data_IF_214230889129
#
_entry.id   IF_214230889129
#
_cell.length_a   1.000
_cell.length_b   1.000
_cell.length_c   1.000
_cell.angle_alpha   90.00
_cell.angle_beta   90.00
_cell.angle_gamma   90.00
#
_symmetry.space_group_name_H-M   'P 1'
#
loop_
_entity.id
_entity.type
_entity.pdbx_description
1 polymer ?
#
# COMPACT_ATOMS: atom_id res chain seq x y z
N UNK A 1 24.52 30.83 39.54
CA UNK A 1 23.46 30.67 38.81
C UNK A 1 23.42 30.01 37.71
N UNK A 2 24.39 30.44 36.59
CA UNK A 2 24.96 29.52 35.41
C UNK A 2 24.87 28.07 35.39
N UNK A 3 25.55 27.51 35.88
CA UNK A 3 25.68 25.90 36.24
C UNK A 3 24.26 25.63 36.03
N UNK A 4 23.04 26.13 37.13
CA UNK A 4 21.77 25.20 37.17
C UNK A 4 21.26 25.63 36.31
N UNK A 5 21.06 26.76 35.29
CA UNK A 5 20.55 26.75 34.17
C UNK A 5 20.74 25.98 33.28
N UNK A 6 22.27 25.57 33.25
CA UNK A 6 22.73 24.08 31.80
C UNK A 6 22.51 23.29 32.10
N UNK A 7 22.10 22.93 33.76
CA UNK A 7 22.00 21.69 34.28
C UNK A 7 20.50 21.21 33.50
N UNK A 8 19.84 22.31 33.54
CA UNK A 8 18.15 22.21 33.84
C UNK A 8 17.69 22.42 31.78
N UNK A 9 18.67 23.05 31.09
CA UNK A 9 18.55 22.86 29.80
C UNK A 9 18.98 21.01 29.33
N UNK A 10 20.29 20.97 29.88
CA UNK A 10 20.53 19.76 29.30
C UNK A 10 19.60 18.48 29.70
N UNK A 11 19.27 18.36 31.04
CA UNK A 11 18.00 17.79 31.61
C UNK A 11 16.87 17.83 30.68
N UNK A 12 16.15 18.79 30.04
CA UNK A 12 15.08 19.05 29.16
C UNK A 12 15.69 18.28 28.06
N UNK A 13 16.91 18.53 27.21
CA UNK A 13 17.34 18.45 26.26
C UNK A 13 17.31 16.10 26.06
N UNK A 14 17.85 16.12 27.21
CA UNK A 14 17.69 14.72 27.51
C UNK A 14 16.51 13.73 27.41
N UNK A 15 15.31 14.66 28.30
CA UNK A 15 14.06 14.30 28.22
C UNK A 15 13.45 14.18 26.99
N UNK A 16 13.31 15.68 26.20
CA UNK A 16 13.14 15.69 24.48
C UNK A 16 13.06 14.31 23.82
N UNK A 17 14.97 14.21 23.61
CA UNK A 17 15.29 13.11 22.93
C UNK A 17 14.98 11.84 23.28
N UNK A 18 14.72 11.30 25.14
CA UNK A 18 14.18 10.06 25.97
C UNK A 18 12.85 10.01 24.89
N UNK A 19 12.07 10.96 24.96
CA UNK A 19 10.42 10.96 24.46
C UNK A 19 10.30 10.85 22.69
N UNK A 20 11.24 11.09 22.06
CA UNK A 20 11.14 10.92 20.54
C UNK A 20 11.94 9.79 20.55
N UNK A 21 12.35 8.84 21.00
CA UNK A 21 12.77 7.04 20.80
C UNK A 21 11.77 6.51 21.36
N UNK A 22 10.80 6.62 22.17
CA UNK A 22 9.17 6.14 22.35
C UNK A 22 8.61 6.06 20.94
N UNK A 23 9.11 5.70 20.03
CA UNK A 23 8.59 5.47 18.68
C UNK A 23 7.92 3.69 18.95
N UNK A 24 6.40 4.13 19.10
CA UNK A 24 5.64 2.67 19.38
C UNK A 24 6.16 1.77 18.28
N UNK A 25 6.59 0.60 19.04
CA UNK A 25 6.92 -0.55 17.85
C UNK A 25 5.77 -1.25 17.22
N UNK A 26 6.07 -1.11 16.04
CA UNK A 26 4.48 -1.66 15.16
C UNK A 26 4.09 -2.72 15.50
N UNK A 27 4.63 -3.39 16.25
CA UNK A 27 4.14 -4.99 16.23
C UNK A 27 2.98 -4.78 17.71
N UNK A 28 3.74 -3.60 18.32
CA UNK A 28 2.28 -3.24 19.68
C UNK A 28 1.08 -2.70 19.14
N UNK A 29 0.67 -2.42 17.67
CA UNK A 29 -0.30 -1.77 17.54
C UNK A 29 -1.42 -3.05 17.81
N UNK A 30 -2.58 -2.29 17.62
CA UNK A 30 -4.11 -3.38 17.01
C UNK A 30 -3.70 -3.93 15.76
N UNK A 31 -4.87 -4.87 15.95
CA UNK A 31 -4.69 -5.56 14.44
C UNK A 31 -5.68 -4.73 13.82
N UNK A 32 -6.70 -3.84 13.89
CA UNK A 32 -7.34 -3.15 12.93
C UNK A 32 -6.51 -1.79 12.89
N UNK A 33 -5.35 -1.57 13.17
CA UNK A 33 -4.54 -0.41 13.30
C UNK A 33 -3.38 -1.38 12.18
N UNK A 34 -2.74 -1.88 11.78
CA UNK A 34 -2.24 -2.80 11.20
C UNK A 34 -2.88 -2.91 9.59
N UNK A 35 -4.12 -3.18 10.10
CA UNK A 35 -5.05 -3.76 8.77
C UNK A 35 -5.49 -2.42 7.90
N UNK A 36 -5.61 -1.33 8.55
CA UNK A 36 -5.33 0.06 8.23
C UNK A 36 -4.47 0.48 7.62
N UNK A 37 -3.10 0.47 8.17
CA UNK A 37 -2.01 0.64 7.53
C UNK A 37 -1.86 0.04 6.22
N UNK A 38 -1.98 -1.59 6.15
CA UNK A 38 -1.47 -2.48 5.13
C UNK A 38 -2.76 -1.47 3.82
N UNK A 39 -3.82 -1.76 4.12
CA UNK A 39 -5.00 -1.19 3.46
C UNK A 39 -4.29 0.35 2.66
N UNK A 40 -4.13 1.57 3.95
CA UNK A 40 -3.67 2.65 2.47
C UNK A 40 -2.76 2.79 2.48
N UNK A 41 -1.62 1.34 2.57
CA UNK A 41 -0.37 1.38 1.64
C UNK A 41 -0.70 0.73 -0.11
N UNK A 42 -1.29 -0.34 0.04
CA UNK A 42 -2.00 -0.86 -0.85
C UNK A 42 -2.53 0.16 -1.90
N UNK A 43 -3.73 1.31 -1.01
CA UNK A 43 -3.93 2.25 -2.26
C UNK A 43 -2.97 2.95 -2.66
N UNK A 44 -2.10 3.36 -1.54
CA UNK A 44 -1.07 4.39 -2.10
C UNK A 44 -0.33 4.26 -3.32
N UNK A 45 -0.02 2.88 -3.32
CA UNK A 45 1.15 2.17 -3.67
C UNK A 45 1.11 0.97 -4.75
N UNK A 46 -0.25 0.66 -4.31
CA UNK A 46 -0.29 -0.28 -5.76
C UNK A 46 -1.47 -0.06 -6.31
N UNK A 47 -2.77 0.49 -6.14
CA UNK A 47 -3.77 0.91 -7.14
C UNK A 47 -3.37 2.22 -7.74
N UNK A 48 -3.46 1.76 -9.36
CA UNK A 48 -2.94 2.53 -10.02
C UNK A 48 -4.07 2.95 -11.41
N UNK A 49 -5.30 3.45 -11.66
CA UNK A 49 -6.41 3.43 -12.18
C UNK A 49 -7.63 2.20 -12.22
N UNK A 50 -7.39 1.87 -10.92
CA UNK A 50 -8.38 1.10 -10.63
C UNK A 50 -7.65 -0.65 -11.24
N UNK A 51 -6.47 -0.91 -11.06
CA UNK A 51 -5.55 -2.36 -11.25
C UNK A 51 -4.22 -2.14 -10.50
N UNK A 52 -4.10 -3.43 -9.86
CA UNK A 52 -3.63 -3.58 -8.72
C UNK A 52 -2.17 -3.57 -9.47
N UNK A 53 -0.72 -3.14 -9.56
CA UNK A 53 0.21 -3.23 -10.40
C UNK A 53 1.04 -3.62 -9.14
N UNK A 54 2.15 -4.29 -9.56
CA UNK A 54 3.58 -4.09 -8.33
C UNK A 54 3.97 -2.95 -8.93
N UNK A 55 5.22 -2.47 -8.42
CA UNK A 55 5.89 -1.38 -8.57
C UNK A 55 7.49 -1.81 -8.63
N UNK A 56 7.61 -2.23 -9.70
CA UNK A 56 9.28 -2.34 -10.09
C UNK A 56 10.36 -1.27 -10.43
N UNK A 57 11.32 -1.21 -9.67
CA UNK A 57 12.49 0.28 -9.38
C UNK A 57 13.15 -0.18 -10.78
N UNK A 58 13.24 0.33 -11.74
CA UNK A 58 14.31 0.34 -12.86
C UNK A 58 15.88 1.10 -12.98
N UNK A 59 16.76 0.23 -12.86
CA UNK A 59 18.00 0.70 -12.92
C UNK A 59 18.25 1.07 -14.33
N UNK A 60 19.33 2.41 -14.03
CA UNK A 60 19.83 2.95 -15.07
C UNK A 60 20.66 2.08 -16.32
N UNK A 61 19.68 1.95 -17.61
CA UNK A 61 20.02 1.19 -18.81
C UNK A 61 19.19 -0.20 -18.34
N UNK A 62 18.06 -0.09 -17.74
CA UNK A 62 16.93 -1.34 -18.25
C UNK A 62 16.23 -0.78 -18.77
N UNK A 63 16.03 -1.41 -20.41
CA UNK A 63 14.76 -1.64 -20.95
C UNK A 63 13.71 -1.94 -20.35
N UNK A 64 12.45 -1.31 -20.45
CA UNK A 64 11.30 -1.58 -19.73
C UNK A 64 10.58 -2.51 -21.14
N UNK A 65 9.97 -3.77 -20.91
CA UNK A 65 9.51 -4.54 -21.43
C UNK A 65 7.93 -5.06 -20.45
N UNK A 66 7.54 -4.74 -21.49
CA UNK A 66 5.83 -4.91 -21.28
C UNK A 66 5.01 -5.92 -21.00
N UNK A 67 5.62 -6.85 -21.50
CA UNK A 67 5.04 -8.30 -21.60
C UNK A 67 4.75 -8.71 -20.50
N UNK A 68 4.12 -9.90 -20.65
CA UNK A 68 3.88 -10.98 -19.77
C UNK A 68 5.18 -11.69 -19.19
N UNK A 69 6.08 -11.77 -19.44
CA UNK A 69 7.90 -12.61 -19.39
C UNK A 69 8.97 -11.34 -19.37
N UNK A 70 8.34 -9.67 -19.40
CA UNK A 70 9.17 -8.37 -19.29
C UNK A 70 9.55 -8.01 -17.71
N UNK A 71 10.73 -7.31 -17.46
CA UNK A 71 10.67 -6.35 -16.01
C UNK A 71 9.27 -5.63 -15.65
N UNK A 72 8.78 -5.32 -17.00
CA UNK A 72 7.97 -4.57 -16.20
C UNK A 72 6.30 -5.95 -15.67
N UNK A 73 6.24 -6.91 -15.84
CA UNK A 73 5.29 -8.04 -16.00
C UNK A 73 4.11 -7.45 -15.90
N UNK A 74 3.68 -7.19 -16.79
CA UNK A 74 2.12 -6.67 -16.79
C UNK A 74 1.34 -7.76 -16.40
N UNK A 75 1.38 -9.28 -16.38
CA UNK A 75 0.71 -10.61 -15.96
C UNK A 75 0.85 -10.25 -14.69
N UNK A 76 2.15 -9.97 -14.07
CA UNK A 76 1.86 -9.64 -12.45
C UNK A 76 0.94 -8.98 -12.22
N UNK A 77 0.62 -7.49 -12.62
CA UNK A 77 -0.14 -6.80 -12.34
C UNK A 77 -1.49 -7.08 -12.71
N UNK A 78 -1.85 -8.14 -13.38
CA UNK A 78 -3.52 -8.39 -13.77
C UNK A 78 -3.57 -9.90 -12.68
N UNK A 79 -2.52 -10.56 -12.23
CA UNK A 79 -2.78 -11.61 -11.30
C UNK A 79 -2.31 -11.56 -9.71
N UNK A 80 -1.91 -10.51 -9.25
CA UNK A 80 -2.09 -9.00 -8.35
C UNK A 80 -3.89 -8.59 -8.06
N UNK A 81 -4.11 -7.82 -9.15
CA UNK A 81 -5.40 -7.33 -9.23
C UNK A 81 -6.70 -9.05 -9.36
N UNK A 82 -6.37 -9.86 -9.84
CA UNK A 82 -7.48 -10.62 -9.93
C UNK A 82 -7.48 -11.52 -7.87
N UNK A 83 -6.24 -11.64 -7.70
CA UNK A 83 -6.15 -11.80 -6.41
C UNK A 83 -6.69 -11.12 -5.05
N UNK A 84 -6.40 -9.86 -5.06
CA UNK A 84 -6.73 -8.93 -4.54
C UNK A 84 -8.31 -8.64 -5.02
N UNK A 85 -8.81 -8.68 -6.18
CA UNK A 85 -10.72 -8.91 -6.38
C UNK A 85 -10.99 -9.90 -5.35
N UNK A 86 -10.36 -10.76 -5.02
CA UNK A 86 -10.95 -12.32 -4.49
C UNK A 86 -11.11 -12.18 -3.06
N UNK A 87 -10.21 -11.20 -2.71
CA UNK A 87 -10.20 -10.50 -1.38
C UNK A 87 -11.59 -9.98 -0.63
N UNK A 88 -11.46 -9.08 -1.64
CA UNK A 88 -12.58 -7.82 -1.90
C UNK A 88 -14.14 -8.57 -2.09
N UNK A 89 -14.30 -9.55 -2.37
CA UNK A 89 -15.11 -10.15 -2.56
C UNK A 89 -15.51 -11.07 -1.29
N UNK A 90 -14.49 -11.84 -0.68
CA UNK A 90 -14.58 -12.47 0.77
C UNK A 90 -14.74 -10.98 1.93
N UNK A 91 -14.46 -9.95 1.47
CA UNK A 91 -14.83 -8.97 2.49
C UNK A 91 -15.86 -8.58 2.60
N UNK A 92 -16.95 -8.15 1.32
CA UNK A 92 -17.69 -8.22 1.45
C UNK A 92 -18.70 -9.32 1.57
N UNK A 93 -18.28 -10.50 1.03
CA UNK A 93 -19.02 -11.70 1.77
C UNK A 93 -19.55 -11.17 3.20
N UNK A 94 -18.35 -11.08 4.01
CA UNK A 94 -18.55 -11.15 5.71
C UNK A 94 -19.18 -9.80 6.11
N UNK A 95 -18.82 -9.01 5.58
CA UNK A 95 -18.94 -7.20 6.40
C UNK A 95 -20.60 -6.92 5.72
N UNK A 96 -20.58 -7.72 4.43
CA UNK A 96 -21.74 -6.76 3.60
C UNK A 96 -21.92 -5.43 3.25
N UNK A 97 -21.00 -4.60 3.63
CA UNK A 97 -20.69 -2.74 3.44
C UNK A 97 -20.43 -2.29 1.93
N UNK A 98 -21.42 -2.01 1.82
CA UNK A 98 -21.24 -1.00 0.52
C UNK A 98 -20.27 -0.22 -0.22
N UNK A 99 -19.07 0.14 0.70
CA UNK A 99 -18.17 0.52 -0.37
C UNK A 99 -17.51 -0.55 -0.46
N UNK A 100 -17.50 -1.60 0.01
CA UNK A 100 -16.16 -2.58 -0.30
C UNK A 100 -17.19 -3.71 -1.61
N UNK A 101 -18.18 -3.28 -1.94
CA UNK A 101 -18.97 -3.78 -3.06
C UNK A 101 -18.56 -2.17 -4.38
N UNK A 102 -18.68 -1.61 -3.86
CA UNK A 102 -18.32 -0.53 -4.84
C UNK A 102 -17.00 -0.27 -4.98
N UNK A 103 -16.10 -0.27 -4.22
CA UNK A 103 -14.47 -1.20 -4.43
C UNK A 103 -14.37 -1.68 -5.61
N UNK A 104 -14.99 -3.23 -5.27
CA UNK A 104 -14.49 -4.18 -6.13
C UNK A 104 -15.16 -3.97 -7.67
N UNK A 105 -16.51 -2.93 -7.35
CA UNK A 105 -16.94 -2.65 -9.40
C UNK A 105 -15.94 -1.70 -9.38
N UNK A 106 -15.32 -0.81 -9.24
CA UNK A 106 -14.17 0.02 -9.41
C UNK A 106 -12.98 -1.32 -10.16
N UNK A 107 -13.01 -2.10 -9.65
CA UNK A 107 -11.48 -3.03 -10.08
C UNK A 107 -12.01 -3.86 -10.94
N UNK A 108 -13.34 -4.52 -11.24
CA UNK A 108 -13.99 -4.71 -12.18
C UNK A 108 -13.95 -3.68 -13.65
N UNK A 109 -14.06 -2.69 -13.39
CA UNK A 109 -14.51 -2.02 -14.31
C UNK A 109 -13.03 -1.37 -15.05
N UNK A 110 -12.29 -1.46 -14.32
CA UNK A 110 -10.66 -1.54 -14.90
C UNK A 110 -10.24 -2.76 -15.55
N UNK A 111 -10.37 -3.55 -15.58
CA UNK A 111 -10.32 -5.32 -16.07
C UNK A 111 -11.03 -4.73 -17.23
N UNK A 112 -12.21 -4.39 -17.83
CA UNK A 112 -13.04 -4.09 -18.46
C UNK A 112 -12.54 -3.49 -19.44
N UNK A 113 -12.29 -2.02 -19.25
CA UNK A 113 -11.25 -1.06 -19.81
C UNK A 113 -9.84 -1.86 -20.47
N UNK A 114 -9.44 -2.48 -19.48
CA UNK A 114 -7.83 -3.19 -20.07
C UNK A 114 -8.29 -4.13 -20.82
N UNK A 115 -9.24 -4.88 -21.03
CA UNK A 115 -9.65 -5.67 -21.87
C UNK A 115 -9.89 -5.48 -23.08
N UNK A 116 -11.02 -4.20 -22.92
CA UNK A 116 -11.58 -3.20 -24.49
C UNK A 116 -10.21 -2.86 -25.05
N UNK A 117 -9.22 -2.34 -24.39
CA UNK A 117 -7.61 -1.65 -24.92
C UNK A 117 -7.18 -2.29 -25.84
N UNK A 118 -6.93 -3.58 -25.09
CA UNK A 118 -6.08 -4.51 -25.50
C UNK A 118 -6.23 -6.14 -26.64
N UNK A 119 -7.66 -6.43 -26.26
CA UNK A 119 -8.03 -7.38 -26.55
C UNK A 119 -7.76 -8.53 -26.13
N UNK A 120 -6.56 -8.57 -24.99
CA UNK A 120 -6.17 -9.66 -24.00
C UNK A 120 -7.36 -10.04 -23.52
N UNK A 121 -8.27 -11.56 -22.99
CA UNK A 121 -8.71 -11.86 -22.38
C UNK A 121 -8.43 -12.11 -20.72
N UNK A 122 -8.60 -11.32 -20.08
CA UNK A 122 -8.32 -11.37 -18.71
C UNK A 122 -8.05 -12.46 -18.16
#
# INVERSE_FOLDING_TARGET
MARRATLFVWAVLFAAAVASVAQEESWQRSLQEKADFFYQNLLDRHLIDGLFTSHVELLPGDEVDHTTTGICDVAHAACWTGRYLAGVGYWYATTRDSAVQQHGQLILDALARLHHMTGVPG
#
